data_IF_670694485163
#
_entry.id   IF_670694485163
#
_cell.length_a   1.000
_cell.length_b   1.000
_cell.length_c   1.000
_cell.angle_alpha   90.00
_cell.angle_beta   90.00
_cell.angle_gamma   90.00
#
_symmetry.space_group_name_H-M   'P 1'
#
loop_
_entity.id
_entity.type
_entity.pdbx_description
1 polymer ?
#
# COMPACT_ATOMS: atom_id res chain seq x y z
N UNK A 1 -11.81 14.17 6.74
CA UNK A 1 -11.92 15.27 5.98
C UNK A 1 -10.95 15.39 5.01
N UNK A 2 -9.93 14.77 3.57
CA UNK A 2 -8.88 14.92 2.90
C UNK A 2 -8.84 16.12 2.33
N UNK A 3 -8.38 17.05 2.85
CA UNK A 3 -8.08 18.38 2.50
C UNK A 3 -6.53 18.33 1.33
N UNK A 4 -6.89 18.61 0.12
CA UNK A 4 -6.23 18.61 -1.11
C UNK A 4 -5.58 20.11 -1.78
N UNK A 5 -4.46 20.43 -1.42
CA UNK A 5 -4.20 21.95 -2.28
C UNK A 5 -4.10 21.56 -4.01
N UNK A 6 -4.32 22.25 -4.30
CA UNK A 6 -4.09 22.12 -6.06
C UNK A 6 -2.85 23.36 -5.96
N UNK A 7 -1.75 22.30 -6.82
CA UNK A 7 -0.69 22.65 -7.59
C UNK A 7 -0.75 23.07 -8.71
N UNK A 8 -0.03 24.07 -9.47
CA UNK A 8 0.22 24.20 -10.72
C UNK A 8 1.70 24.22 -10.79
N UNK A 9 2.53 23.23 -11.71
CA UNK A 9 3.89 23.55 -12.18
C UNK A 9 4.05 24.25 -13.48
N UNK A 10 4.92 25.09 -13.48
CA UNK A 10 5.48 25.81 -15.17
C UNK A 10 6.57 25.85 -15.03
N UNK A 11 7.02 25.49 -16.55
CA UNK A 11 8.10 25.26 -16.93
C UNK A 11 8.35 25.54 -18.33
N UNK A 12 8.84 26.78 -18.46
CA UNK A 12 8.83 27.67 -19.95
C UNK A 12 7.38 27.90 -20.59
N UNK A 13 6.97 26.85 -21.34
CA UNK A 13 5.90 27.12 -22.12
C UNK A 13 4.76 26.06 -21.53
N UNK A 14 5.14 25.37 -21.00
CA UNK A 14 4.53 23.56 -20.48
C UNK A 14 4.56 24.04 -19.01
N UNK A 15 2.71 23.56 -18.75
CA UNK A 15 2.37 23.59 -17.55
C UNK A 15 1.43 22.18 -17.28
N UNK A 16 1.31 21.80 -15.88
CA UNK A 16 0.75 20.49 -15.29
C UNK A 16 0.34 21.33 -14.34
N UNK A 17 -1.26 20.75 -13.89
CA UNK A 17 -1.76 20.86 -12.38
C UNK A 17 -2.34 19.66 -12.07
N UNK A 18 -2.22 19.73 -10.83
CA UNK A 18 -1.97 18.66 -9.97
C UNK A 18 -2.64 18.91 -9.09
N UNK A 19 -2.51 17.85 -7.67
CA UNK A 19 -2.64 18.23 -6.37
C UNK A 19 -1.98 17.58 -5.35
N UNK A 20 -1.70 17.91 -4.05
CA UNK A 20 -0.92 17.79 -2.80
C UNK A 20 -1.72 17.52 -1.73
N UNK A 21 -1.54 16.42 -1.17
CA UNK A 21 -2.58 15.98 0.61
C UNK A 21 -1.41 15.88 1.20
N UNK A 22 -0.94 17.02 2.69
CA UNK A 22 -0.19 17.39 3.60
C UNK A 22 -0.84 16.01 4.67
N UNK A 23 0.00 15.00 4.86
CA UNK A 23 -0.15 14.65 6.13
C UNK A 23 0.97 13.86 6.75
N UNK A 24 1.23 13.82 7.94
CA UNK A 24 2.13 12.74 8.85
C UNK A 24 1.85 11.37 9.43
N UNK A 25 2.68 10.36 9.07
CA UNK A 25 2.70 8.94 9.60
C UNK A 25 3.57 8.44 10.48
N UNK A 26 2.91 7.51 11.66
CA UNK A 26 4.22 7.21 12.58
C UNK A 26 3.53 5.90 13.38
N UNK A 27 4.52 5.57 14.55
CA UNK A 27 3.57 5.06 15.76
C UNK A 27 4.65 6.14 17.10
N UNK A 28 3.72 6.10 17.35
CA UNK A 28 3.64 6.70 18.85
C UNK A 28 2.81 5.84 20.08
N UNK A 29 2.73 6.15 21.29
CA UNK A 29 2.43 6.10 22.20
C UNK A 29 1.02 6.79 22.56
N UNK A 30 -0.28 5.59 22.68
CA UNK A 30 -1.24 6.24 23.64
C UNK A 30 -1.41 6.60 24.70
N UNK A 31 -2.50 7.10 25.40
CA UNK A 31 -2.40 7.52 26.59
C UNK A 31 -1.90 6.52 27.75
N UNK A 32 -1.76 5.38 27.65
CA UNK A 32 -1.36 4.06 28.38
C UNK A 32 -0.09 3.61 27.88
N UNK A 33 0.35 4.27 27.18
CA UNK A 33 2.09 3.96 27.06
C UNK A 33 2.08 2.64 25.12
N UNK A 34 0.62 2.62 25.28
CA UNK A 34 0.25 1.56 24.39
C UNK A 34 1.17 2.07 22.92
N UNK A 35 1.93 1.17 22.05
CA UNK A 35 2.06 1.96 20.51
C UNK A 35 0.96 1.77 19.60
N UNK A 36 0.72 2.76 19.05
CA UNK A 36 -0.54 2.75 17.97
C UNK A 36 0.34 3.80 16.67
N UNK A 37 -0.23 2.99 15.59
CA UNK A 37 -0.07 3.97 14.34
C UNK A 37 -0.76 5.19 14.59
N UNK A 38 0.04 6.32 13.63
CA UNK A 38 -0.35 7.49 14.31
C UNK A 38 -0.58 8.09 12.67
N UNK A 39 -1.38 9.14 12.71
CA UNK A 39 -1.88 10.44 11.17
C UNK A 39 -2.30 11.46 11.77
N UNK A 40 -1.32 12.33 11.82
CA UNK A 40 -1.21 13.49 12.35
C UNK A 40 -1.32 13.97 13.54
N UNK A 41 -0.48 12.88 14.26
CA UNK A 41 -0.03 12.92 15.34
C UNK A 41 -0.67 12.10 16.51
N UNK A 42 -2.13 11.88 16.18
CA UNK A 42 -3.17 11.26 16.46
C UNK A 42 -3.41 9.78 16.66
N UNK A 43 -3.73 8.56 17.79
CA UNK A 43 -3.76 7.59 16.93
C UNK A 43 -4.86 7.29 15.92
N UNK A 44 -4.99 6.77 14.86
CA UNK A 44 -5.71 6.46 14.01
C UNK A 44 -6.29 4.49 13.98
N UNK A 45 -6.98 4.38 13.95
CA UNK A 45 -7.21 2.59 13.79
C UNK A 45 -7.17 2.40 12.53
N UNK A 46 -6.20 1.90 11.78
CA UNK A 46 -6.44 1.16 10.21
C UNK A 46 -7.11 -0.48 10.27
N UNK A 47 -8.74 0.50 10.09
CA UNK A 47 -9.76 -1.21 10.04
C UNK A 47 -9.81 -1.17 8.43
N UNK A 48 -8.83 -1.82 8.40
CA UNK A 48 -8.49 -2.06 6.34
C UNK A 48 -9.25 -3.63 6.04
N UNK A 49 -9.59 -3.44 4.52
CA UNK A 49 -9.64 -4.42 4.01
C UNK A 49 -8.72 -5.33 3.17
N UNK A 50 -8.56 -6.59 2.70
CA UNK A 50 -7.72 -6.85 1.89
C UNK A 50 -8.58 -6.89 0.58
N UNK A 51 -8.18 -6.13 -0.26
CA UNK A 51 -8.66 -5.09 -1.54
C UNK A 51 -8.02 -5.80 -2.33
N UNK A 52 -8.38 -7.01 -3.12
CA UNK A 52 -8.13 -8.17 -4.69
C UNK A 52 -8.01 -7.15 -5.89
N UNK A 53 -8.52 -6.00 -5.63
CA UNK A 53 -8.95 -6.17 -7.00
C UNK A 53 -9.61 -6.16 -8.02
N UNK A 54 -10.43 -7.07 -7.83
CA UNK A 54 -11.60 -8.23 -8.99
C UNK A 54 -12.46 -7.37 -8.90
N UNK A 55 -12.33 -7.52 -10.42
CA UNK A 55 -13.71 -6.80 -11.14
C UNK A 55 -14.20 -8.11 -12.18
N UNK A 56 -15.63 -8.36 -12.41
CA UNK A 56 -16.27 -9.23 -12.85
C UNK A 56 -16.18 -9.29 -14.47
N UNK A 57 -15.84 -8.28 -14.82
CA UNK A 57 -16.08 -7.84 -16.57
C UNK A 57 -14.48 -7.58 -17.03
N UNK A 58 -13.62 -6.91 -16.01
CA UNK A 58 -12.61 -6.72 -16.34
C UNK A 58 -11.14 -6.96 -15.92
N UNK A 59 -11.34 -8.77 -14.85
CA UNK A 59 -10.81 -9.05 -14.13
C UNK A 59 -10.27 -8.66 -13.02
N UNK A 60 -8.63 -7.94 -13.55
CA UNK A 60 -7.86 -6.88 -12.39
C UNK A 60 -7.96 -5.59 -12.94
N UNK A 61 -8.56 -5.20 -14.12
CA UNK A 61 -9.05 -3.68 -14.83
C UNK A 61 -10.46 -3.35 -13.69
N UNK A 62 -10.50 -2.19 -13.77
CA UNK A 62 -11.40 -1.31 -13.03
C UNK A 62 -11.99 -1.38 -13.98
N UNK A 63 -13.94 -1.26 -14.16
CA UNK A 63 -14.42 -1.56 -15.74
C UNK A 63 -14.63 0.22 -15.90
N UNK A 64 -14.74 1.27 -14.85
CA UNK A 64 -15.10 2.77 -15.15
C UNK A 64 -14.28 3.32 -14.05
N UNK A 65 -14.51 4.76 -13.48
CA UNK A 65 -14.00 5.14 -12.56
C UNK A 65 -15.47 5.19 -11.05
N UNK A 66 -16.41 4.90 -11.41
CA UNK A 66 -17.65 5.40 -10.91
C UNK A 66 -18.18 3.43 -10.25
N UNK A 67 -17.08 2.65 -11.32
CA UNK A 67 -17.11 1.52 -10.27
C UNK A 67 -15.98 1.51 -9.18
N UNK A 68 -15.08 2.10 -9.37
CA UNK A 68 -13.86 2.34 -8.60
C UNK A 68 -14.58 3.54 -7.09
N UNK A 69 -15.21 4.62 -7.30
CA UNK A 69 -15.64 5.26 -6.86
C UNK A 69 -16.42 4.46 -5.60
N UNK A 70 -17.34 3.55 -6.50
CA UNK A 70 -18.72 2.99 -5.83
C UNK A 70 -17.78 2.58 -4.41
N UNK A 71 -17.06 1.52 -5.19
CA UNK A 71 -16.23 0.56 -4.09
C UNK A 71 -15.63 1.92 -2.51
N UNK A 72 -14.63 1.97 -2.87
CA UNK A 72 -14.16 3.39 -2.09
C UNK A 72 -15.25 3.61 -0.91
N UNK A 73 -16.22 4.22 -1.77
CA UNK A 73 -17.35 5.03 -1.04
C UNK A 73 -17.87 3.79 -0.30
N UNK A 74 -18.08 2.86 -0.65
CA UNK A 74 -19.04 1.91 0.27
C UNK A 74 -18.25 1.63 1.16
N UNK A 75 -16.84 0.88 0.93
CA UNK A 75 -15.60 0.42 2.25
C UNK A 75 -16.14 1.81 3.07
N UNK A 76 -16.06 3.06 3.06
CA UNK A 76 -16.07 4.11 3.64
C UNK A 76 -17.27 4.31 4.89
N UNK A 77 -18.50 4.07 4.13
CA UNK A 77 -20.21 3.57 4.71
C UNK A 77 -19.97 3.24 5.45
N UNK A 78 -19.47 1.47 5.26
CA UNK A 78 -19.37 -0.02 5.98
C UNK A 78 -18.52 0.79 7.49
N UNK A 79 -17.75 1.61 6.96
CA UNK A 79 -16.72 1.68 8.70
C UNK A 79 -15.29 1.51 8.44
N UNK A 80 -14.87 1.04 7.10
CA UNK A 80 -13.48 0.98 6.75
C UNK A 80 -12.69 2.39 6.92
N UNK A 81 -11.64 2.59 7.33
CA UNK A 81 -10.92 3.74 7.28
C UNK A 81 -9.48 3.58 6.30
N UNK A 82 -8.88 2.03 5.76
CA UNK A 82 -8.24 1.96 5.08
C UNK A 82 -8.09 0.95 4.08
N UNK A 83 -7.45 0.92 2.44
CA UNK A 83 -7.69 -0.36 1.93
C UNK A 83 -6.16 -0.89 1.64
N UNK A 84 -6.00 -2.17 1.96
CA UNK A 84 -5.05 -3.30 1.90
C UNK A 84 -4.85 -3.59 -0.04
N UNK A 85 -4.61 -3.01 -0.50
CA UNK A 85 -4.35 -3.45 -2.27
C UNK A 85 -3.55 -4.53 -1.97
N UNK A 86 -3.99 -5.84 -2.16
CA UNK A 86 -3.36 -6.92 -2.32
C UNK A 86 -2.44 -7.42 -3.30
N UNK A 87 -0.95 -7.65 -3.57
CA UNK A 87 -0.27 -7.85 -4.49
C UNK A 87 -0.02 -7.15 -5.62
N UNK A 88 -1.09 -6.11 -5.90
CA UNK A 88 -1.10 -5.51 -7.28
C UNK A 88 -0.65 -3.81 -7.01
N UNK A 89 -0.40 -3.22 -8.43
CA UNK A 89 -0.67 -1.88 -8.83
C UNK A 89 -2.22 -1.54 -8.91
N UNK A 90 -2.72 -0.67 -8.86
CA UNK A 90 -4.04 -0.23 -9.69
C UNK A 90 -3.06 1.15 -10.43
N UNK A 91 -3.97 0.92 -11.39
CA UNK A 91 -4.53 2.79 -12.19
C UNK A 91 -4.15 3.97 -11.42
N UNK A 92 -3.55 4.73 -11.70
CA UNK A 92 -3.61 6.02 -11.13
C UNK A 92 -4.84 6.90 -10.48
N UNK A 93 -5.82 6.59 -11.30
CA UNK A 93 -7.05 7.07 -11.33
C UNK A 93 -7.82 6.35 -9.63
N UNK A 94 -7.32 4.79 -9.58
CA UNK A 94 -8.01 4.36 -7.83
C UNK A 94 -7.09 5.10 -7.00
N UNK A 95 -5.99 5.54 -6.63
CA UNK A 95 -5.25 6.22 -5.78
C UNK A 95 -5.68 7.34 -6.05
N UNK A 96 -6.14 8.39 -6.61
CA UNK A 96 -6.65 9.89 -6.85
C UNK A 96 -7.84 9.72 -6.53
N UNK A 97 -8.72 8.43 -6.34
CA UNK A 97 -10.01 8.54 -5.78
C UNK A 97 -10.22 8.12 -4.62
N UNK A 98 -9.32 7.18 -3.96
CA UNK A 98 -8.68 7.17 -2.73
C UNK A 98 -8.31 8.55 -1.63
N UNK A 99 -7.67 9.38 -2.50
CA UNK A 99 -7.25 10.71 -2.22
C UNK A 99 -8.40 11.56 -1.53
N UNK A 100 -9.13 11.91 -3.28
CA UNK A 100 -10.58 12.49 -2.62
C UNK A 100 -11.74 12.35 -2.26
N UNK A 101 -11.61 10.75 -1.28
CA UNK A 101 -12.64 10.11 -0.92
C UNK A 101 -12.26 9.67 0.58
N UNK A 102 -11.37 10.09 0.67
CA UNK A 102 -10.42 10.06 1.88
C UNK A 102 -10.24 8.49 2.77
N UNK A 103 -9.31 7.87 1.68
CA UNK A 103 -9.68 6.14 2.13
C UNK A 103 -7.53 6.27 2.25
N UNK A 104 -7.50 5.91 3.11
CA UNK A 104 -6.01 5.32 3.34
C UNK A 104 -5.54 4.14 2.73
N UNK A 105 -4.41 4.47 1.96
CA UNK A 105 -4.39 3.34 1.38
C UNK A 105 -2.67 2.78 1.98
N UNK A 106 -2.73 1.08 1.61
CA UNK A 106 -1.62 0.20 2.00
C UNK A 106 -0.95 -0.40 0.65
N UNK A 107 -0.16 -0.09 -0.02
CA UNK A 107 0.06 -0.71 -0.97
C UNK A 107 1.19 -1.50 -0.67
N UNK A 108 0.37 -3.30 -0.97
CA UNK A 108 1.69 -4.36 -0.51
C UNK A 108 2.37 -4.10 -2.28
N UNK A 109 3.73 -4.71 -1.76
CA UNK A 109 4.47 -4.58 -3.37
C UNK A 109 4.11 -6.02 -3.47
N UNK A 110 4.20 -6.02 -5.19
CA UNK A 110 4.20 -7.12 -6.05
C UNK A 110 4.97 -8.50 -5.86
N UNK A 111 4.88 -9.10 -5.01
CA UNK A 111 6.14 -10.32 -4.78
C UNK A 111 5.47 -11.42 -6.01
N UNK A 112 6.48 -11.92 -6.31
CA UNK A 112 6.26 -13.46 -6.81
C UNK A 112 6.82 -14.45 -5.88
N UNK A 113 6.08 -16.15 -5.55
CA UNK A 113 6.35 -17.05 -4.69
C UNK A 113 7.43 -18.10 -5.81
N UNK A 114 8.01 -18.41 -4.25
CA UNK A 114 8.24 -20.19 -4.71
C UNK A 114 7.21 -21.41 -3.47
N UNK A 115 7.34 -22.35 -3.52
CA UNK A 115 7.24 -23.21 -2.89
C UNK A 115 6.82 -22.97 -1.24
N UNK A 116 5.90 -23.00 -0.77
CA UNK A 116 5.69 -22.57 0.70
C UNK A 116 6.77 -23.31 1.59
N UNK A 117 7.48 -22.57 2.21
CA UNK A 117 8.56 -23.06 3.45
C UNK A 117 7.96 -22.78 5.10
N UNK A 118 7.15 -24.05 5.67
CA UNK A 118 7.06 -23.72 6.70
C UNK A 118 8.12 -23.33 7.69
N UNK A 119 8.95 -23.41 7.95
CA UNK A 119 10.16 -22.95 8.90
C UNK A 119 9.94 -21.32 8.51
N UNK A 120 9.72 -20.88 7.40
CA UNK A 120 9.60 -19.53 7.30
C UNK A 120 8.21 -18.52 7.63
N UNK A 121 7.32 -19.30 6.98
CA UNK A 121 5.98 -18.40 7.37
C UNK A 121 5.12 -19.29 8.73
N UNK A 122 5.30 -20.45 9.47
CA UNK A 122 4.47 -20.94 10.16
C UNK A 122 5.10 -20.53 11.76
N UNK A 123 6.73 -20.91 11.48
CA UNK A 123 7.72 -20.63 12.85
C UNK A 123 7.57 -19.85 13.61
N UNK A 124 7.53 -18.13 13.13
CA UNK A 124 7.43 -17.18 13.82
C UNK A 124 6.08 -16.61 14.47
N UNK A 125 4.93 -17.44 13.45
CA UNK A 125 3.43 -17.33 13.96
C UNK A 125 3.47 -18.27 15.18
N UNK A 126 3.96 -18.98 15.39
CA UNK A 126 4.20 -19.86 16.76
C UNK A 126 5.20 -19.49 18.07
N UNK A 127 5.92 -18.47 17.40
CA UNK A 127 7.25 -18.15 18.49
C UNK A 127 7.40 -17.28 18.03
N UNK A 128 8.22 -16.28 19.14
CA UNK A 128 8.67 -14.74 19.12
C UNK A 128 9.97 -14.66 18.34
N UNK A 129 10.49 -15.85 17.42
CA UNK A 129 11.63 -15.91 16.33
C UNK A 129 11.49 -15.10 14.98
N UNK A 130 11.77 -14.28 14.98
CA UNK A 130 11.76 -13.23 13.27
C UNK A 130 13.47 -13.37 12.92
N UNK A 131 12.99 -13.62 11.92
CA UNK A 131 14.43 -14.01 10.54
C UNK A 131 13.72 -12.80 9.64
N UNK A 132 15.26 -12.02 9.68
CA UNK A 132 14.89 -10.88 8.79
C UNK A 132 15.23 -10.73 7.24
N UNK A 133 14.81 -10.60 6.25
CA UNK A 133 14.64 -11.34 4.95
C UNK A 133 15.93 -10.52 4.11
N UNK A 134 17.03 -9.48 4.81
CA UNK A 134 17.41 -8.47 4.00
C UNK A 134 19.31 -9.28 4.54
N UNK A 135 18.69 -10.29 5.25
CA UNK A 135 20.33 -10.97 5.61
C UNK A 135 21.07 -12.18 3.98
N UNK A 136 21.95 -11.74 3.72
CA UNK A 136 22.72 -12.52 2.79
C UNK A 136 22.88 -13.96 3.08
N UNK A 137 22.78 -14.31 4.41
CA UNK A 137 22.86 -16.02 4.68
C UNK A 137 21.20 -16.55 4.62
N UNK A 138 20.03 -15.34 4.82
CA UNK A 138 18.69 -15.95 4.95
C UNK A 138 17.90 -15.74 3.49
N UNK A 139 18.75 -14.81 2.42
CA UNK A 139 18.00 -15.09 1.43
C UNK A 139 17.86 -16.66 0.37
N UNK A 140 18.29 -17.74 0.93
CA UNK A 140 18.08 -18.79 0.25
C UNK A 140 16.67 -19.25 0.99
N UNK A 141 16.60 -18.76 2.36
CA UNK A 141 15.66 -19.47 2.80
C UNK A 141 13.77 -18.91 2.51
N UNK A 142 14.57 -17.20 2.10
CA UNK A 142 12.92 -16.59 1.59
C UNK A 142 12.73 -16.57 0.12
N UNK A 143 13.62 -17.63 -0.37
CA UNK A 143 13.48 -17.84 -2.24
C UNK A 143 14.23 -16.86 -2.88
N UNK A 144 15.02 -15.40 -2.51
CA UNK A 144 15.63 -14.80 -3.14
C UNK A 144 16.86 -15.38 -3.18
N UNK A 145 17.14 -15.83 -3.88
CA UNK A 145 19.11 -16.61 -4.07
C UNK A 145 18.99 -16.09 -4.80
N UNK A 146 19.07 -15.44 -5.97
CA UNK A 146 19.08 -15.22 -7.27
C UNK A 146 20.11 -13.73 -6.87
N UNK A 147 20.61 -13.09 -7.22
CA UNK A 147 21.38 -11.54 -6.99
C UNK A 147 20.67 -10.94 -8.28
N UNK A 148 20.71 -11.57 -9.39
CA UNK A 148 19.86 -10.33 -10.67
C UNK A 148 18.56 -10.68 -9.73
N UNK A 149 17.96 -11.27 -9.17
CA UNK A 149 16.27 -11.10 -8.98
C UNK A 149 15.76 -10.94 -7.66
N UNK A 150 17.32 -10.42 -7.16
CA UNK A 150 16.84 -9.33 -5.80
C UNK A 150 16.97 -7.65 -6.32
N UNK A 151 17.45 -7.57 -7.41
CA UNK A 151 17.83 -6.15 -8.13
C UNK A 151 17.01 -6.08 -8.85
N UNK A 152 16.58 -6.74 -9.47
CA UNK A 152 14.80 -6.41 -10.19
C UNK A 152 13.77 -6.34 -9.16
N UNK A 153 13.97 -7.16 -8.20
CA UNK A 153 12.62 -6.62 -7.23
C UNK A 153 13.10 -5.32 -6.24
N UNK A 154 14.07 -4.91 -5.94
CA UNK A 154 14.50 -3.56 -6.06
C UNK A 154 13.82 -2.30 -6.93
N UNK A 155 14.46 -2.47 -7.98
CA UNK A 155 14.17 -1.80 -8.76
C UNK A 155 12.18 -1.87 -9.19
N UNK A 156 11.88 -2.81 -9.06
CA UNK A 156 10.35 -2.86 -9.42
C UNK A 156 9.45 -2.14 -8.08
N UNK A 157 9.98 -1.93 -7.00
CA UNK A 157 9.59 -1.74 -5.60
C UNK A 157 9.85 -0.57 -5.86
N UNK A 158 11.49 0.10 -6.22
CA UNK A 158 11.32 1.63 -6.41
C UNK A 158 10.23 2.25 -7.53
N UNK A 159 10.15 1.59 -8.83
CA UNK A 159 9.13 1.78 -9.77
C UNK A 159 8.02 1.81 -9.24
N UNK A 160 7.17 1.01 -8.35
CA UNK A 160 6.01 0.92 -7.66
C UNK A 160 6.08 2.03 -6.36
N UNK A 161 7.33 2.48 -5.71
CA UNK A 161 7.08 3.53 -5.12
C UNK A 161 6.96 4.99 -5.76
N UNK A 162 7.74 5.23 -6.90
CA UNK A 162 7.41 6.46 -7.96
C UNK A 162 6.19 6.48 -8.57
N UNK A 163 5.15 5.58 -8.70
CA UNK A 163 4.07 5.33 -9.37
C UNK A 163 2.82 5.85 -8.03
N UNK A 164 3.14 5.91 -7.01
CA UNK A 164 2.06 6.18 -5.89
C UNK A 164 2.53 7.97 -5.53
#
# INVERSE_FOLDING_TARGET
DPHLYPVTLVCGDDEVSSYVGMRSVGVGADRRGTPRLMLNGEPYLHLGLLDQGYWSDGWLTPPSDEAMVSDIQFARRAGFTMLRKHIKVEPMRWYFHCDRLGMLVWQDAVNGGGPYRRRVVELPLGTDVHRRDDRARDHRAFGRSSAEGRQQWRRELDEMVRHL
#
